data_IF_210021310754
#
_entry.id   IF_210021310754
#
_cell.length_a   1.000
_cell.length_b   1.000
_cell.length_c   1.000
_cell.angle_alpha   90.00
_cell.angle_beta   90.00
_cell.angle_gamma   90.00
#
_symmetry.space_group_name_H-M   'P 1'
#
loop_
_entity.id
_entity.type
_entity.pdbx_description
1 polymer ?
#
# COMPACT_ATOMS: atom_id res chain seq x y z
N UNK A 1 -11.01 -27.75 27.88
CA UNK A 1 -11.51 -28.05 27.08
C UNK A 1 -11.73 -26.46 25.91
N UNK A 2 -12.32 -25.71 26.05
CA UNK A 2 -12.01 -24.06 25.61
C UNK A 2 -11.04 -23.09 25.72
N UNK A 3 -9.51 -24.13 26.05
CA UNK A 3 -8.33 -23.38 26.04
C UNK A 3 -7.82 -24.14 24.84
N UNK A 4 -7.81 -25.68 25.02
CA UNK A 4 -7.32 -26.67 23.54
C UNK A 4 -7.68 -25.93 22.41
N UNK A 5 -8.67 -25.78 22.43
CA UNK A 5 -9.49 -25.12 20.80
C UNK A 5 -8.53 -23.92 20.46
N UNK A 6 -8.35 -22.90 21.55
CA UNK A 6 -7.60 -21.61 20.90
C UNK A 6 -5.91 -22.44 20.65
N UNK A 7 -5.75 -23.08 21.62
CA UNK A 7 -4.30 -23.16 20.80
C UNK A 7 -4.40 -23.98 19.61
N UNK A 8 -5.08 -24.87 19.16
CA UNK A 8 -5.46 -25.19 18.03
C UNK A 8 -5.74 -24.23 16.90
N UNK A 9 -6.44 -23.08 17.36
CA UNK A 9 -6.58 -21.91 16.39
C UNK A 9 -5.52 -21.33 15.75
N UNK A 10 -5.02 -20.74 17.04
CA UNK A 10 -3.48 -20.41 16.90
C UNK A 10 -2.35 -20.93 16.47
N UNK A 11 -2.27 -21.77 16.57
CA UNK A 11 -1.33 -23.25 15.57
C UNK A 11 -1.19 -23.17 14.42
N UNK A 12 -3.00 -23.12 14.09
CA UNK A 12 -3.23 -23.68 12.84
C UNK A 12 -3.08 -22.21 12.00
N UNK A 13 -3.09 -20.56 12.51
CA UNK A 13 -2.77 -19.22 11.66
C UNK A 13 -1.28 -19.21 11.68
N UNK A 14 -0.68 -19.68 12.82
CA UNK A 14 1.33 -19.70 12.54
C UNK A 14 1.23 -20.32 11.58
N UNK A 15 0.52 -21.39 11.35
CA UNK A 15 1.03 -22.60 10.08
C UNK A 15 0.70 -22.09 9.21
N UNK A 16 -0.15 -21.19 8.69
CA UNK A 16 -0.68 -20.29 7.47
C UNK A 16 0.06 -19.51 7.25
N UNK A 17 0.69 -18.92 8.62
CA UNK A 17 1.22 -17.38 8.39
C UNK A 17 2.78 -17.91 8.09
N UNK A 18 3.14 -19.26 8.16
CA UNK A 18 4.44 -19.71 7.38
C UNK A 18 4.38 -19.26 6.08
N UNK A 19 3.55 -19.53 5.12
CA UNK A 19 3.02 -18.91 3.83
C UNK A 19 2.70 -17.67 3.91
N UNK A 20 4.42 -17.06 3.63
CA UNK A 20 4.10 -15.68 4.37
C UNK A 20 3.08 -14.77 3.27
N UNK A 21 2.74 -13.95 3.95
CA UNK A 21 1.79 -12.62 3.15
C UNK A 21 2.77 -11.99 2.16
N UNK A 22 2.86 -12.40 0.85
CA UNK A 22 3.88 -12.44 -0.08
C UNK A 22 3.31 -10.71 -0.70
N UNK A 23 3.47 -9.86 0.16
CA UNK A 23 3.43 -8.17 -0.61
C UNK A 23 4.28 -8.15 -1.68
N UNK A 24 3.86 -8.97 -2.94
CA UNK A 24 4.28 -8.60 -3.87
C UNK A 24 6.32 -8.15 -3.87
N UNK A 25 7.00 -9.11 -3.54
CA UNK A 25 8.25 -8.58 -3.77
C UNK A 25 9.09 -9.47 -4.60
N UNK A 26 8.94 -8.66 -5.59
CA UNK A 26 9.98 -9.45 -6.73
C UNK A 26 11.08 -10.33 -6.68
N UNK A 27 11.44 -11.16 -7.06
CA UNK A 27 12.61 -12.20 -6.75
C UNK A 27 13.81 -11.46 -6.69
N UNK A 28 14.81 -11.58 -5.80
CA UNK A 28 16.28 -11.07 -5.62
C UNK A 28 17.11 -12.03 -6.26
N UNK A 29 17.32 -11.88 -7.63
CA UNK A 29 18.34 -12.87 -8.04
C UNK A 29 19.72 -11.90 -7.91
N UNK A 30 20.71 -12.13 -6.99
CA UNK A 30 21.58 -11.90 -6.71
C UNK A 30 23.00 -12.61 -7.61
N UNK A 31 23.48 -11.34 -8.64
CA UNK A 31 24.45 -12.26 -9.31
C UNK A 31 25.25 -10.93 -9.46
N UNK A 32 26.25 -10.12 -8.92
CA UNK A 32 26.82 -8.56 -8.88
C UNK A 32 27.62 -8.42 -9.45
N UNK A 33 27.14 -7.42 -10.65
CA UNK A 33 28.80 -6.07 -11.08
C UNK A 33 27.69 -5.03 -11.24
N UNK A 34 28.33 -3.58 -10.79
CA UNK A 34 27.68 -2.44 -10.29
C UNK A 34 27.56 -2.28 -12.00
N UNK A 35 25.64 -1.69 -12.20
CA UNK A 35 25.15 -1.40 -12.79
C UNK A 35 24.33 -2.39 -13.68
N UNK A 36 23.39 -2.93 -12.81
CA UNK A 36 22.07 -4.10 -13.46
C UNK A 36 21.73 -4.52 -12.05
N UNK A 37 20.56 -4.53 -11.77
CA UNK A 37 20.22 -5.07 -10.69
C UNK A 37 18.77 -4.82 -9.25
N UNK A 38 18.82 -3.14 -9.53
CA UNK A 38 17.03 -2.56 -9.95
C UNK A 38 16.93 -2.42 -11.16
N UNK A 39 15.75 -3.11 -12.01
CA UNK A 39 15.30 -2.52 -12.91
C UNK A 39 14.98 -1.19 -12.18
N UNK A 40 15.37 0.16 -12.01
CA UNK A 40 15.39 0.92 -10.85
C UNK A 40 13.85 1.53 -10.93
N UNK A 41 13.09 1.48 -9.70
CA UNK A 41 11.92 1.52 -9.16
C UNK A 41 11.55 2.63 -10.51
N UNK A 42 10.60 2.29 -11.57
CA UNK A 42 10.11 3.78 -11.93
C UNK A 42 9.02 4.55 -11.08
N UNK A 43 9.08 5.28 -10.63
CA UNK A 43 8.50 6.14 -9.92
C UNK A 43 7.39 6.53 -10.88
N UNK A 44 6.25 6.36 -10.90
CA UNK A 44 5.35 6.65 -12.12
C UNK A 44 4.09 7.21 -11.54
N UNK A 45 3.06 8.42 -11.84
CA UNK A 45 2.46 8.66 -11.42
C UNK A 45 1.07 7.46 -11.69
N UNK A 46 1.17 6.34 -12.44
CA UNK A 46 0.32 5.42 -12.66
C UNK A 46 0.72 4.65 -11.39
N UNK A 47 2.00 4.52 -10.99
CA UNK A 47 2.20 3.61 -10.10
C UNK A 47 1.94 4.05 -8.69
N UNK A 48 1.73 5.17 -8.22
CA UNK A 48 1.02 6.24 -6.73
C UNK A 48 -0.21 5.97 -7.31
N UNK A 49 -0.88 6.07 -8.07
CA UNK A 49 -2.16 6.19 -8.22
C UNK A 49 -2.76 4.80 -7.98
N UNK A 50 -1.94 3.80 -8.32
CA UNK A 50 -2.53 2.66 -8.40
C UNK A 50 -2.75 2.39 -7.12
N UNK A 51 -1.63 2.41 -6.25
CA UNK A 51 -1.17 2.16 -5.07
C UNK A 51 -2.26 2.83 -4.34
N UNK A 52 -2.45 4.05 -4.34
CA UNK A 52 -3.77 4.96 -3.76
C UNK A 52 -4.74 3.78 -3.68
N UNK A 53 -5.08 3.38 -5.11
CA UNK A 53 -6.52 2.89 -5.31
C UNK A 53 -6.54 1.33 -4.93
N UNK A 54 -5.35 0.70 -4.51
CA UNK A 54 -5.01 -0.59 -3.83
C UNK A 54 -5.29 -0.19 -2.28
N UNK A 55 -4.99 0.88 -2.18
CA UNK A 55 -4.90 1.05 0.10
C UNK A 55 -6.26 1.16 -0.23
N UNK A 56 -7.22 2.34 -0.54
CA UNK A 56 -8.25 2.95 -0.83
C UNK A 56 -9.13 1.89 -1.08
N UNK A 57 -9.12 0.59 -1.62
CA UNK A 57 -9.89 -0.36 -1.84
C UNK A 57 -10.10 -1.14 -0.41
N UNK A 58 -9.32 -1.10 0.47
CA UNK A 58 -9.36 -1.75 1.94
C UNK A 58 -10.92 -1.41 2.34
N UNK A 59 -11.18 -0.12 2.51
CA UNK A 59 -11.98 0.51 2.91
C UNK A 59 -13.23 -0.47 3.08
N UNK A 60 -13.67 -0.84 1.45
CA UNK A 60 -14.97 -1.81 1.51
C UNK A 60 -14.87 -2.82 2.19
N UNK A 61 -13.86 -4.06 2.05
CA UNK A 61 -13.96 -4.87 3.51
C UNK A 61 -14.04 -4.50 4.62
N UNK A 62 -13.19 -3.54 4.83
CA UNK A 62 -13.58 -2.81 6.42
C UNK A 62 -14.79 -2.59 6.51
N UNK A 63 -15.46 -1.68 5.57
CA UNK A 63 -17.15 -1.33 5.97
C UNK A 63 -17.89 -2.51 5.87
N UNK A 64 -18.03 -4.17 5.30
CA UNK A 64 -18.16 -4.98 5.09
C UNK A 64 -18.62 -5.77 6.72
N UNK A 65 -16.83 -5.56 7.24
CA UNK A 65 -16.81 -6.71 8.32
C UNK A 65 -17.15 -6.05 9.90
N UNK A 66 -17.14 -3.95 9.76
CA UNK A 66 -17.34 -3.50 10.48
C UNK A 66 -19.49 -3.66 10.73
N UNK A 67 -20.03 -4.09 9.27
CA UNK A 67 -21.02 -4.35 9.02
C UNK A 67 -21.70 -5.96 10.30
N UNK A 68 -20.87 -6.69 9.51
CA UNK A 68 -20.98 -8.02 10.06
C UNK A 68 -20.75 -8.15 12.14
N UNK A 69 -20.03 -7.05 12.08
CA UNK A 69 -19.48 -7.03 13.75
C UNK A 69 -20.68 -6.17 14.13
N UNK A 70 -21.65 -5.48 13.69
CA UNK A 70 -22.39 -5.12 14.66
C UNK A 70 -23.92 -5.50 14.29
N UNK A 71 -23.97 -6.81 13.45
CA UNK A 71 -25.46 -7.66 13.20
C UNK A 71 -24.78 -8.50 14.22
N UNK A 72 -23.61 -9.29 14.33
CA UNK A 72 -22.95 -10.42 15.74
C UNK A 72 -23.43 -9.69 16.70
N UNK A 73 -23.30 -8.48 16.83
CA UNK A 73 -23.57 -7.79 18.68
C UNK A 73 -24.87 -7.51 18.50
N UNK A 74 -26.05 -7.05 17.47
CA UNK A 74 -27.12 -7.50 17.75
C UNK A 74 -27.98 -8.33 18.37
N UNK A 75 -28.83 -7.80 19.44
CA UNK A 75 -30.02 -9.18 19.66
C UNK A 75 -29.36 -9.80 21.48
N UNK A 76 -27.82 -9.36 21.55
CA UNK A 76 -27.47 -9.21 22.86
C UNK A 76 -27.84 -8.05 23.61
N UNK A 77 -29.10 -8.65 24.30
CA UNK A 77 -28.86 -7.31 25.65
C UNK A 77 -28.25 -6.43 26.66
N UNK A 78 -28.59 -6.11 27.75
CA UNK A 78 -27.74 -4.93 28.42
C UNK A 78 -26.73 -5.91 29.10
N UNK A 79 -26.94 -7.28 29.53
CA UNK A 79 -26.13 -8.26 29.98
C UNK A 79 -26.29 -8.20 31.24
N UNK A 80 -27.34 -7.46 32.47
CA UNK A 80 -27.35 -7.72 33.34
C UNK A 80 -26.78 -8.83 34.09
N UNK A 81 -26.19 -9.15 35.08
CA UNK A 81 -26.03 -10.16 35.71
C UNK A 81 -24.16 -10.67 35.08
N UNK A 82 -24.53 -11.10 33.67
CA UNK A 82 -23.72 -11.72 33.23
C UNK A 82 -22.10 -10.95 32.70
N UNK A 83 -21.64 -11.36 33.34
CA UNK A 83 -20.19 -10.85 33.30
C UNK A 83 -19.38 -11.31 31.49
N UNK A 84 -19.63 -12.48 31.01
CA UNK A 84 -19.42 -12.39 29.72
C UNK A 84 -20.01 -11.92 28.23
N UNK A 85 -21.09 -11.27 28.55
CA UNK A 85 -22.02 -10.08 28.20
C UNK A 85 -21.29 -8.87 28.11
N UNK A 86 -20.89 -8.32 29.33
CA UNK A 86 -20.24 -6.96 29.64
C UNK A 86 -18.90 -6.93 28.82
N UNK A 87 -18.34 -8.56 28.91
CA UNK A 87 -16.79 -8.66 28.55
C UNK A 87 -16.90 -8.65 26.49
N UNK A 88 -18.09 -9.03 26.50
CA UNK A 88 -18.39 -8.95 24.54
C UNK A 88 -18.41 -7.87 24.01
N UNK A 89 -19.54 -6.52 24.98
CA UNK A 89 -19.61 -5.50 24.73
C UNK A 89 -18.93 -4.59 24.51
N UNK A 90 -17.74 -4.60 26.00
CA UNK A 90 -16.61 -4.02 25.57
C UNK A 90 -15.41 -4.31 24.49
N UNK A 91 -15.33 -6.05 24.24
CA UNK A 91 -15.09 -6.44 22.88
C UNK A 91 -15.14 -5.85 21.41
N UNK A 92 -16.49 -5.78 21.14
CA UNK A 92 -16.98 -5.53 20.19
C UNK A 92 -16.67 -3.56 20.20
N UNK A 93 -16.72 -3.02 21.27
CA UNK A 93 -16.65 -1.03 21.19
C UNK A 93 -14.66 -1.12 20.39
N UNK A 94 -14.27 -1.75 21.07
CA UNK A 94 -12.79 -1.72 21.21
C UNK A 94 -12.48 -2.07 19.61
N UNK A 95 -13.04 -3.47 18.79
CA UNK A 95 -12.91 -3.96 17.50
C UNK A 95 -13.64 -3.07 16.29
N UNK A 96 -14.77 -2.44 17.00
CA UNK A 96 -15.65 -1.23 15.85
C UNK A 96 -14.76 -0.21 15.37
N UNK A 97 -14.62 0.15 17.12
CA UNK A 97 -13.41 1.72 17.06
C UNK A 97 -12.13 0.94 15.78
N UNK A 98 -11.31 0.52 16.07
CA UNK A 98 -10.20 -0.21 15.91
C UNK A 98 -10.05 -0.09 14.25
N UNK A 99 -11.67 -0.94 13.75
CA UNK A 99 -11.33 -1.08 12.38
C UNK A 99 -12.10 0.30 11.43
N UNK A 100 -12.89 0.93 12.44
CA UNK A 100 -13.06 2.53 12.00
C UNK A 100 -11.90 3.16 11.71
N UNK A 101 -10.85 3.08 12.66
CA UNK A 101 -10.11 3.91 12.50
C UNK A 101 -8.64 3.00 11.18
N UNK A 102 -8.72 1.95 11.37
CA UNK A 102 -8.22 1.60 9.90
C UNK A 102 -8.71 2.00 8.41
N UNK A 103 -10.28 2.15 8.55
CA UNK A 103 -10.92 2.67 7.29
C UNK A 103 -10.16 3.73 7.23
N UNK A 104 -10.04 4.67 8.41
CA UNK A 104 -9.81 6.08 7.99
C UNK A 104 -8.76 6.35 7.63
N UNK A 105 -7.22 5.61 7.97
CA UNK A 105 -6.14 5.40 7.59
C UNK A 105 -5.95 4.96 6.26
N UNK A 106 -6.70 4.08 5.93
CA UNK A 106 -6.51 3.85 4.18
C UNK A 106 -6.99 4.83 3.44
N UNK A 107 -7.92 6.15 4.06
CA UNK A 107 -8.39 7.00 3.34
C UNK A 107 -7.41 7.81 3.25
N UNK A 108 -6.77 8.37 4.43
CA UNK A 108 -5.87 9.25 4.10
C UNK A 108 -4.44 8.93 3.51
N UNK A 109 -4.49 7.45 3.36
CA UNK A 109 -3.23 6.63 3.04
C UNK A 109 -3.10 6.83 1.07
N UNK A 110 -4.70 6.70 0.53
CA UNK A 110 -4.75 6.49 -0.93
C UNK A 110 -4.74 8.46 -1.01
N UNK A 111 -5.37 9.62 -0.32
CA UNK A 111 -5.01 10.49 -0.73
C UNK A 111 -3.58 11.11 -0.75
N UNK A 112 -2.61 10.64 -0.11
CA UNK A 112 -1.70 10.78 0.30
C UNK A 112 -0.50 10.76 -1.13
N UNK A 113 -1.35 9.20 -1.56
CA UNK A 113 -0.42 8.36 -2.39
C UNK A 113 -0.99 8.77 -3.75
N UNK A 114 -2.28 9.45 -3.95
CA UNK A 114 -2.95 10.13 -5.26
C UNK A 114 -2.54 11.45 -5.75
N UNK A 115 -1.80 12.31 -4.60
CA UNK A 115 -1.44 13.60 -4.41
C UNK A 115 -0.24 13.59 -5.08
N UNK A 116 0.85 12.50 -4.06
CA UNK A 116 2.25 12.52 -4.51
C UNK A 116 2.27 12.11 -6.25
N UNK A 117 1.62 11.12 -6.50
CA UNK A 117 1.60 10.87 -8.38
C UNK A 117 1.35 12.02 -8.98
N UNK A 118 0.54 12.76 -8.46
CA UNK A 118 0.18 14.19 -9.51
C UNK A 118 1.14 15.12 -9.42
N UNK A 119 1.75 15.62 -7.87
CA UNK A 119 2.72 16.41 -7.92
C UNK A 119 4.30 15.72 -8.60
N UNK A 120 4.25 14.45 -8.28
CA UNK A 120 5.30 13.97 -9.41
C UNK A 120 5.12 14.32 -10.74
N UNK A 121 4.40 13.97 -11.36
CA UNK A 121 4.00 14.36 -12.67
C UNK A 121 3.94 15.85 -13.42
N UNK A 122 3.58 16.85 -12.50
CA UNK A 122 3.57 18.05 -12.36
C UNK A 122 5.13 18.43 -12.80
N UNK A 123 5.95 18.03 -11.49
CA UNK A 123 7.45 18.10 -11.05
C UNK A 123 7.98 17.95 -12.67
N UNK A 124 7.93 16.18 -13.11
CA UNK A 124 8.45 16.22 -14.04
C UNK A 124 7.89 16.51 -15.59
N UNK A 125 7.31 17.45 -15.72
CA UNK A 125 6.64 17.85 -17.14
C UNK A 125 7.37 19.78 -17.06
N UNK A 126 7.14 20.01 -16.02
CA UNK A 126 7.52 21.17 -16.00
C UNK A 126 9.25 21.59 -15.83
N UNK A 127 10.34 20.29 -15.52
CA UNK A 127 11.94 20.26 -15.56
C UNK A 127 12.14 19.56 -16.89
N UNK A 128 10.85 19.02 -17.60
CA UNK A 128 11.12 18.68 -18.94
C UNK A 128 10.90 19.61 -20.22
N UNK A 129 10.22 20.87 -19.76
CA UNK A 129 9.58 22.28 -20.40
C UNK A 129 11.33 22.78 -19.79
N UNK A 130 11.65 23.14 -18.86
CA UNK A 130 12.69 24.23 -18.91
C UNK A 130 14.07 23.43 -19.91
N UNK A 131 14.59 21.94 -20.27
CA UNK A 131 15.50 21.30 -20.84
C UNK A 131 14.91 21.86 -22.14
N UNK A 132 13.44 21.35 -22.69
CA UNK A 132 12.95 21.65 -24.01
C UNK A 132 13.51 23.70 -24.46
N UNK A 133 13.07 24.22 -23.52
CA UNK A 133 13.46 25.39 -23.75
C UNK A 133 15.03 25.78 -24.24
N UNK A 134 16.03 25.92 -23.36
CA UNK A 134 17.41 25.17 -23.33
C UNK A 134 17.47 24.49 -24.42
N UNK A 135 17.15 23.13 -24.73
CA UNK A 135 17.52 23.02 -26.16
C UNK A 135 17.47 23.75 -27.51
N UNK A 136 15.88 24.09 -27.39
CA UNK A 136 15.40 25.05 -28.46
C UNK A 136 16.47 26.83 -28.76
N UNK A 137 16.36 27.02 -27.58
CA UNK A 137 17.37 28.48 -27.10
C UNK A 137 19.07 28.26 -27.97
N UNK A 138 19.59 26.88 -27.71
CA UNK A 138 21.15 26.60 -28.36
C UNK A 138 20.42 24.97 -29.85
N UNK A 139 19.60 25.65 -30.65
CA UNK A 139 19.48 24.91 -31.51
C UNK A 139 20.38 24.96 -32.59
N UNK A 140 21.23 26.13 -32.55
CA UNK A 140 22.29 26.20 -33.24
C UNK A 140 23.69 26.12 -33.29
N UNK A 141 23.85 25.61 -32.23
CA UNK A 141 24.68 24.78 -31.65
C UNK A 141 25.15 23.40 -32.21
N UNK A 142 26.35 23.71 -32.83
CA UNK A 142 26.99 22.27 -33.70
C UNK A 142 26.98 21.18 -32.31
N UNK A 143 26.88 19.87 -32.14
CA UNK A 143 27.15 18.71 -31.24
C UNK A 143 28.90 18.64 -31.37
N UNK A 144 29.35 19.11 -30.86
CA UNK A 144 30.95 18.97 -31.01
C UNK A 144 31.52 17.75 -30.29
N UNK A 145 30.98 17.04 -29.91
CA UNK A 145 31.52 15.82 -29.32
C UNK A 145 30.52 14.25 -29.58
N UNK A 146 31.12 13.11 -29.95
CA UNK A 146 30.80 12.08 -29.92
C UNK A 146 30.79 10.95 -31.38
N UNK A 147 31.56 11.80 -31.93
CA UNK A 147 32.11 11.26 -33.12
C UNK A 147 32.84 9.74 -32.93
N UNK A 148 32.06 8.82 -33.48
CA UNK A 148 32.86 7.39 -33.35
C UNK A 148 34.41 7.93 -33.91
N UNK A 149 35.32 7.56 -33.79
CA UNK A 149 36.68 7.30 -35.06
C UNK A 149 36.12 6.81 -36.76
N UNK A 150 36.17 7.50 -37.16
CA UNK A 150 36.18 7.09 -38.88
C UNK A 150 37.70 5.93 -38.93
N UNK A 151 37.39 4.81 -38.43
CA UNK A 151 39.05 4.29 -38.88
C UNK A 151 39.61 4.47 -40.54
N UNK A 152 40.28 4.57 -40.16
CA UNK A 152 41.54 4.41 -41.65
C UNK A 152 42.70 3.50 -41.52
#
# INVERSE_FOLDING_TARGET
>A
MAWDEWEQIKAGVAERQSGGTQLNQLSAETGSSAGAGTGGLKSSKKAWLSAGEGVGSLRGPVGTALGKLADGQAGLGEGEGCLSAAAQKELYASWKRYAEDVGKRCGSLQKILEQVGHDQLRTDEAVKGEFDRVKSAYADTAAVGGGAPQGR
#
